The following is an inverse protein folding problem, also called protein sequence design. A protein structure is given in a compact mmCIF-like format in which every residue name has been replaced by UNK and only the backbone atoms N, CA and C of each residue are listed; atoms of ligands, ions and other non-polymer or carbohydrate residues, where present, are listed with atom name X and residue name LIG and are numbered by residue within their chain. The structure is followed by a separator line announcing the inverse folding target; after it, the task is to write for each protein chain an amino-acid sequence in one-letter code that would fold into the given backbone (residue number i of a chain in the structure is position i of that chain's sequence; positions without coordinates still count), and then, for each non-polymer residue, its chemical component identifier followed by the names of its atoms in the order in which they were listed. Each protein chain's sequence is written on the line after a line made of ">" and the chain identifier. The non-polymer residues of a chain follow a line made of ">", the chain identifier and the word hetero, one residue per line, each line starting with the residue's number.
data_IF_794264955422
#
_entry.id   IF_794264955422
#
_cell.length_a   1.000
_cell.length_b   1.000
_cell.length_c   1.000
_cell.angle_alpha   90.00
_cell.angle_beta   90.00
_cell.angle_gamma   90.00
#
_symmetry.space_group_name_H-M   'P 1'
#
loop_
_entity.id
_entity.type
_entity.pdbx_description
1 polymer ?
#
# COMPACT_ATOMS: atom_id res chain seq x y z
N UNK A 1 40.63 16.64 -36.69
CA UNK A 1 40.28 16.84 -35.24
C UNK A 1 39.45 15.05 -35.58
N UNK A 2 40.71 14.74 -34.71
CA UNK A 2 39.99 13.37 -34.25
C UNK A 2 39.18 13.36 -32.79
N UNK A 3 38.09 13.27 -32.38
CA UNK A 3 36.32 13.63 -31.54
C UNK A 3 37.38 12.11 -30.88
N UNK A 4 38.17 12.50 -29.48
CA UNK A 4 38.47 10.97 -28.75
C UNK A 4 37.05 10.94 -28.07
N UNK A 5 36.18 10.21 -29.14
CA UNK A 5 35.03 9.49 -27.91
C UNK A 5 35.79 8.95 -26.78
N UNK A 6 35.99 9.95 -25.62
CA UNK A 6 36.55 9.09 -24.26
C UNK A 6 35.32 7.87 -23.72
N UNK A 7 36.07 6.75 -23.63
CA UNK A 7 35.40 5.52 -23.34
C UNK A 7 34.57 5.94 -22.51
N UNK A 8 33.51 6.16 -22.57
CA UNK A 8 32.74 6.05 -21.12
C UNK A 8 32.92 4.66 -20.29
N UNK A 9 33.33 5.08 -19.15
CA UNK A 9 33.67 3.80 -18.03
C UNK A 9 32.44 2.63 -18.92
N UNK A 10 33.10 1.64 -19.06
CA UNK A 10 32.27 0.67 -19.36
C UNK A 10 31.29 -0.18 -18.95
N UNK A 11 30.87 0.36 -17.42
CA UNK A 11 30.08 -0.34 -16.50
C UNK A 11 28.89 0.55 -16.17
N UNK A 12 28.95 1.87 -16.29
CA UNK A 12 27.16 2.43 -16.28
C UNK A 12 26.10 2.41 -16.45
N UNK A 13 24.63 1.38 -15.65
CA UNK A 13 24.83 2.07 -14.17
C UNK A 13 25.60 0.66 -14.08
N UNK A 14 26.03 0.65 -12.50
CA UNK A 14 26.25 -0.72 -11.77
C UNK A 14 25.25 -1.80 -11.47
N UNK A 15 25.21 -2.96 -11.26
CA UNK A 15 24.14 -4.19 -10.72
C UNK A 15 23.64 -3.83 -9.62
N UNK A 16 21.93 -4.11 -9.41
CA UNK A 16 20.89 -3.73 -8.87
C UNK A 16 21.59 -4.89 -7.76
N UNK A 17 21.13 -4.57 -6.50
CA UNK A 17 21.14 -4.61 -5.01
C UNK A 17 20.25 -5.66 -5.01
N UNK A 18 20.05 -6.56 -4.98
CA UNK A 18 19.31 -8.05 -5.13
C UNK A 18 18.35 -7.55 -3.52
N UNK A 19 18.83 -7.50 -2.71
CA UNK A 19 18.43 -7.52 -1.09
C UNK A 19 17.46 -6.16 -1.14
N UNK A 20 17.15 -5.25 -1.70
CA UNK A 20 16.32 -4.40 -2.06
C UNK A 20 15.92 -3.97 -3.27
N UNK A 21 16.33 -4.21 -4.17
CA UNK A 21 15.49 -4.28 -5.58
C UNK A 21 15.36 -5.45 -6.18
N UNK A 22 15.50 -6.60 -5.82
CA UNK A 22 15.44 -7.55 -5.91
C UNK A 22 14.21 -7.80 -6.81
N UNK A 23 14.12 -9.37 -7.65
CA UNK A 23 12.81 -9.56 -8.13
C UNK A 23 11.64 -9.75 -7.14
N UNK A 24 11.95 -10.56 -6.07
CA UNK A 24 11.44 -11.41 -4.93
C UNK A 24 10.74 -10.09 -4.31
N UNK A 25 11.08 -9.37 -3.66
CA UNK A 25 10.80 -7.77 -3.21
C UNK A 25 10.15 -7.27 -3.78
N UNK A 26 10.63 -6.91 -5.06
CA UNK A 26 9.21 -6.28 -5.85
C UNK A 26 7.78 -7.10 -6.36
N UNK A 27 7.60 -8.32 -6.39
CA UNK A 27 6.89 -9.23 -6.56
C UNK A 27 6.12 -9.21 -5.61
N UNK A 28 7.13 -9.44 -4.38
CA UNK A 28 6.18 -9.53 -2.66
C UNK A 28 5.19 -7.97 -2.29
N UNK A 29 5.71 -6.50 -3.18
CA UNK A 29 5.17 -5.48 -2.65
C UNK A 29 3.71 -5.59 -3.84
N UNK A 30 3.72 -5.75 -5.37
CA UNK A 30 2.55 -6.05 -5.75
C UNK A 30 1.89 -7.25 -5.25
N UNK A 31 2.15 -8.54 -4.97
CA UNK A 31 1.05 -9.14 -4.71
C UNK A 31 0.73 -8.46 -3.24
N UNK A 32 1.14 -8.15 -1.84
CA UNK A 32 0.61 -7.36 -1.29
C UNK A 32 -0.52 -6.24 -1.57
N UNK A 33 -0.08 -5.62 -2.24
CA UNK A 33 -0.40 -4.05 -2.70
C UNK A 33 -2.12 -4.74 -3.08
N UNK A 34 -2.23 -5.93 -4.55
CA UNK A 34 -3.11 -7.07 -5.19
C UNK A 34 -4.08 -7.69 -3.81
N UNK A 35 -3.38 -8.35 -2.78
CA UNK A 35 -4.24 -9.10 -2.02
C UNK A 35 -4.77 -8.04 -1.13
N UNK A 36 -4.32 -6.92 -0.60
CA UNK A 36 -4.65 -5.56 -0.04
C UNK A 36 -6.17 -5.39 -0.63
N UNK A 37 -6.09 -5.13 -1.44
CA UNK A 37 -7.25 -4.68 -2.45
C UNK A 37 -8.05 -5.27 -2.72
N UNK A 38 -7.90 -6.93 -3.01
CA UNK A 38 -8.83 -7.76 -2.91
C UNK A 38 -9.51 -8.01 -1.64
N UNK A 39 -8.79 -7.66 -0.12
CA UNK A 39 -9.43 -8.08 0.70
C UNK A 39 -10.21 -6.65 1.08
N UNK A 40 -10.30 -5.44 0.56
CA UNK A 40 -11.28 -4.68 0.52
C UNK A 40 -12.42 -4.42 0.12
N UNK A 41 -12.40 -5.67 -1.08
CA UNK A 41 -13.16 -5.82 -1.87
C UNK A 41 -14.31 -6.45 -1.08
N UNK A 42 -13.78 -7.30 -0.50
CA UNK A 42 -14.45 -9.03 -0.33
C UNK A 42 -14.82 -8.98 1.08
N UNK A 43 -13.84 -8.42 1.53
CA UNK A 43 -14.11 -8.62 3.16
C UNK A 43 -15.23 -7.92 4.15
N UNK A 44 -15.69 -8.06 4.99
CA UNK A 44 -17.44 -7.84 5.76
C UNK A 44 -16.67 -7.11 7.18
N UNK A 45 -15.51 -7.58 7.46
CA UNK A 45 -14.53 -7.26 8.35
C UNK A 45 -13.58 -6.16 8.92
N UNK A 46 -13.44 -5.29 9.38
CA UNK A 46 -12.28 -4.77 9.80
C UNK A 46 -11.26 -5.80 9.98
N UNK A 47 -11.36 -6.89 10.93
CA UNK A 47 -10.20 -7.56 11.17
C UNK A 47 -9.31 -8.42 10.17
N UNK A 48 -9.81 -8.77 8.90
CA UNK A 48 -9.23 -9.52 8.20
C UNK A 48 -8.62 -8.54 7.64
N UNK A 49 -8.86 -6.93 7.63
CA UNK A 49 -7.95 -5.90 6.51
C UNK A 49 -7.08 -5.39 7.37
N UNK A 50 -7.21 -5.64 8.66
CA UNK A 50 -6.17 -4.40 9.91
C UNK A 50 -5.13 -5.74 9.70
N UNK A 51 -5.25 -7.20 9.66
CA UNK A 51 -4.11 -7.99 9.49
C UNK A 51 -3.08 -7.42 8.63
N UNK A 52 -3.79 -7.44 7.30
CA UNK A 52 -3.27 -7.41 5.78
C UNK A 52 -2.69 -5.90 5.90
N UNK A 53 -3.54 -4.50 6.00
CA UNK A 53 -3.00 -3.07 5.65
C UNK A 53 -1.89 -3.24 7.02
N UNK A 54 -1.77 -3.86 8.41
CA UNK A 54 -1.04 -3.57 9.38
C UNK A 54 0.48 -4.06 8.51
N UNK A 55 0.40 -5.50 8.05
CA UNK A 55 1.29 -5.93 7.64
C UNK A 55 2.25 -5.56 6.03
N UNK A 56 1.63 -4.77 5.75
CA UNK A 56 2.09 -3.70 4.25
C UNK A 56 2.47 -2.40 4.93
N UNK A 57 1.82 -1.56 5.77
CA UNK A 57 2.62 -0.58 6.50
C UNK A 57 3.98 -1.00 7.35
N UNK A 58 3.53 -2.24 7.65
CA UNK A 58 5.33 -2.36 8.66
C UNK A 58 6.67 -2.90 7.71
N UNK A 59 6.40 -3.07 6.51
CA UNK A 59 6.79 -3.68 5.75
C UNK A 59 6.88 -2.62 4.91
N UNK A 60 6.28 -1.01 4.71
CA UNK A 60 6.54 -0.36 4.36
C UNK A 60 7.82 0.74 4.95
N UNK A 61 7.46 0.71 6.34
CA UNK A 61 7.99 1.28 6.97
C UNK A 61 9.49 0.62 7.09
N UNK A 62 10.10 -0.41 7.27
CA UNK A 62 11.24 -1.36 7.38
C UNK A 62 11.85 -0.89 5.94
N UNK A 63 11.08 -0.86 4.73
CA UNK A 63 11.82 -0.86 3.56
C UNK A 63 12.05 0.73 3.41
N UNK A 64 11.62 1.84 3.76
CA UNK A 64 11.99 3.25 3.73
C UNK A 64 13.20 3.27 5.23
N UNK A 65 13.18 2.64 5.92
CA UNK A 65 14.38 2.66 6.95
C UNK A 65 15.73 2.09 6.19
N UNK A 66 15.32 1.36 5.91
CA UNK A 66 16.41 0.29 4.99
C UNK A 66 17.11 1.23 3.87
N UNK A 67 16.40 1.52 3.35
CA UNK A 67 16.41 2.70 2.14
C UNK A 67 17.36 3.54 2.60
N UNK A 68 17.03 4.37 3.87
CA UNK A 68 17.59 5.49 4.08
C UNK A 68 18.96 4.99 4.72
N UNK A 69 19.59 4.30 5.11
CA UNK A 69 20.02 3.47 6.09
C UNK A 69 21.30 3.15 4.80
N UNK A 70 21.09 2.33 3.66
CA UNK A 70 22.17 1.78 2.71
C UNK A 70 22.36 2.95 1.59
N UNK A 71 21.42 4.03 1.34
CA UNK A 71 21.48 5.45 0.73
C UNK A 71 22.27 6.22 1.24
N UNK A 72 22.48 6.77 2.44
CA UNK A 72 23.23 7.16 3.21
C UNK A 72 24.45 7.48 4.43
N UNK A 73 24.60 6.34 3.83
CA UNK A 73 25.54 5.76 4.53
C UNK A 73 27.56 6.17 3.99
N UNK A 74 28.27 6.44 4.88
CA UNK A 74 29.60 7.20 4.23
C UNK A 74 30.05 6.20 2.67
N UNK A 75 29.88 4.76 3.20
CA UNK A 75 29.59 3.94 2.11
C UNK A 75 28.61 3.14 1.98
N UNK A 76 27.89 4.05 0.70
CA UNK A 76 26.22 3.79 -0.14
C UNK A 76 26.40 2.75 -0.52
N UNK A 77 25.82 1.66 -0.19
CA UNK A 77 25.65 0.45 -0.98
C UNK A 77 24.23 0.12 -2.02
N UNK A 78 23.68 1.52 -1.88
CA UNK A 78 22.45 1.34 -2.79
C UNK A 78 22.31 2.33 -3.38
N UNK A 79 22.49 1.95 -5.27
CA UNK A 79 22.81 2.60 -5.97
C UNK A 79 21.49 3.76 -6.26
N UNK A 80 21.26 5.04 -6.85
CA UNK A 80 20.41 5.91 -7.47
C UNK A 80 19.34 5.49 -8.00
N UNK A 81 19.65 4.13 -9.19
CA UNK A 81 18.76 3.24 -9.57
C UNK A 81 17.81 2.19 -8.68
N UNK A 82 18.58 1.64 -7.94
CA UNK A 82 17.73 1.40 -6.69
C UNK A 82 17.25 2.33 -5.82
N UNK A 83 17.34 3.17 -5.28
CA UNK A 83 16.39 4.55 -4.87
C UNK A 83 15.12 4.19 -5.36
N UNK A 84 15.04 4.73 -6.84
CA UNK A 84 14.20 4.95 -7.51
C UNK A 84 13.23 3.38 -7.69
N UNK A 85 13.85 2.57 -7.45
CA UNK A 85 12.86 1.24 -7.54
C UNK A 85 12.45 1.01 -6.45
N UNK A 86 12.65 1.32 -5.03
CA UNK A 86 12.12 1.30 -4.01
C UNK A 86 10.83 2.18 -3.79
N UNK A 87 11.34 3.71 -4.19
CA UNK A 87 10.12 4.97 -4.90
C UNK A 87 8.88 4.46 -5.19
N UNK A 88 9.31 3.71 -6.14
CA UNK A 88 8.43 3.20 -7.19
C UNK A 88 7.81 1.75 -6.40
N UNK A 89 8.07 0.95 -5.35
CA UNK A 89 7.56 0.32 -4.86
C UNK A 89 6.89 0.60 -3.75
N UNK A 90 6.98 1.76 -2.90
CA UNK A 90 6.94 1.92 -1.93
C UNK A 90 5.27 3.26 -2.04
N UNK A 91 5.83 4.14 -3.53
CA UNK A 91 4.36 4.53 -4.04
C UNK A 91 3.00 3.50 -4.67
N UNK A 92 3.42 2.59 -4.99
CA UNK A 92 2.22 1.55 -5.15
C UNK A 92 1.85 0.81 -3.82
N UNK A 93 2.25 0.66 -2.95
CA UNK A 93 2.12 0.51 -1.77
C UNK A 93 1.04 1.57 -0.58
N UNK A 94 1.58 2.77 -0.93
CA UNK A 94 1.05 3.68 -0.43
C UNK A 94 -0.52 4.27 -1.23
N UNK A 95 -0.25 4.41 -2.40
CA UNK A 95 -1.61 3.98 -3.13
C UNK A 95 -2.57 2.95 -2.51
N UNK A 96 -2.17 2.01 -2.33
CA UNK A 96 -3.11 0.99 -1.60
C UNK A 96 -3.37 0.76 -0.26
N UNK A 97 -2.47 1.71 0.25
CA UNK A 97 -2.74 2.07 1.77
C UNK A 97 -4.08 2.59 1.80
N UNK A 98 -3.98 3.69 0.89
CA UNK A 98 -4.88 4.86 0.71
C UNK A 98 -6.43 4.69 0.82
N UNK A 99 -6.27 3.65 -0.93
CA UNK A 99 -8.00 3.13 -0.92
C UNK A 99 -8.62 1.94 0.16
N UNK A 100 -7.18 0.98 0.64
CA UNK A 100 -7.95 0.39 2.12
C UNK A 100 -8.12 1.13 3.17
N UNK A 101 -7.83 2.84 3.46
CA UNK A 101 -7.87 3.14 4.55
C UNK A 101 -9.09 3.95 4.38
N UNK A 102 -9.56 4.47 3.00
CA UNK A 102 -10.97 4.78 2.74
C UNK A 102 -11.99 3.64 3.00
N UNK A 103 -11.87 2.53 2.90
CA UNK A 103 -12.64 1.47 3.43
C UNK A 103 -12.82 1.22 4.62
N UNK A 104 -11.55 1.19 5.57
CA UNK A 104 -11.42 0.87 6.83
C UNK A 104 -12.16 1.79 7.57
N UNK A 105 -12.00 3.16 7.53
CA UNK A 105 -12.86 3.42 7.79
C UNK A 105 -14.16 3.61 7.91
N UNK A 106 -15.15 2.74 6.97
CA UNK A 106 -16.04 2.43 7.37
C UNK A 106 -16.81 1.84 8.56
N UNK A 107 -15.96 0.95 9.14
CA UNK A 107 -16.12 0.48 10.48
C UNK A 107 -16.23 0.95 11.33
N UNK A 108 -17.32 0.61 12.62
CA UNK A 108 -17.42 0.76 13.23
C UNK A 108 -16.34 0.71 14.63
N UNK A 109 -15.71 -0.12 14.50
CA UNK A 109 -13.80 -0.54 15.19
C UNK A 109 -13.13 -0.53 14.58
N UNK A 110 -13.20 1.21 14.33
CA UNK A 110 -11.52 1.16 14.16
C UNK A 110 -10.22 1.15 14.68
N UNK A 111 -9.50 0.97 14.22
CA UNK A 111 -8.16 1.05 15.49
C UNK A 111 -7.82 1.64 15.04
N UNK A 112 -7.65 2.82 16.10
CA UNK A 112 -6.96 4.16 16.08
C UNK A 112 -5.13 3.71 15.82
N UNK A 113 -5.00 2.58 16.29
CA UNK A 113 -3.42 2.49 16.36
C UNK A 113 -3.10 2.24 14.81
N UNK A 114 -3.68 1.58 14.09
CA UNK A 114 -3.84 1.45 12.34
C UNK A 114 -3.95 3.21 12.07
N UNK A 115 -4.72 3.69 11.91
CA UNK A 115 -4.58 5.12 11.20
C UNK A 115 -3.31 5.76 11.70
N UNK A 116 -3.28 6.01 13.02
CA UNK A 116 -1.47 7.03 13.02
C UNK A 116 -0.46 6.13 12.51
N UNK A 117 -0.48 4.62 12.42
CA UNK A 117 0.72 4.06 12.27
C UNK A 117 1.00 4.14 10.91
N UNK A 118 -0.43 4.79 9.55
CA UNK A 118 -0.42 5.19 8.12
C UNK A 118 -0.29 6.38 8.03
N UNK A 119 -0.43 7.03 8.79
CA UNK A 119 -0.21 8.74 8.66
C UNK A 119 1.23 8.49 9.29
N UNK A 120 1.88 7.84 9.94
CA UNK A 120 3.28 8.30 10.36
C UNK A 120 4.15 7.37 9.03
N UNK A 121 3.76 6.18 8.83
CA UNK A 121 4.49 5.71 7.39
C UNK A 121 4.17 6.46 5.96
N UNK A 122 3.23 7.35 5.74
CA UNK A 122 3.07 8.10 4.46
C UNK A 122 3.85 9.46 4.75
N UNK A 123 4.00 9.68 6.13
CA UNK A 123 5.48 11.10 5.82
C UNK A 123 6.63 10.05 6.02
N UNK A 124 6.83 9.09 6.68
CA UNK A 124 8.43 8.57 6.03
C UNK A 124 8.48 8.17 4.53
N UNK A 125 7.42 7.35 3.78
CA UNK A 125 7.37 7.98 2.18
C UNK A 125 7.83 8.96 1.87
N UNK A 126 7.19 10.18 2.08
CA UNK A 126 7.53 11.25 1.52
C UNK A 126 8.34 12.06 2.18
N UNK A 127 9.63 11.95 3.37
CA UNK A 127 10.63 12.13 3.46
C UNK A 127 11.74 11.44 2.84
N UNK A 128 11.70 10.26 2.35
CA UNK A 128 12.43 9.35 1.84
C UNK A 128 12.66 9.88 0.55
N UNK A 129 11.40 10.45 -0.49
CA UNK A 129 10.99 10.79 -1.42
C UNK A 129 11.69 11.96 -1.76
N UNK A 130 11.70 12.87 -1.17
CA UNK A 130 12.01 14.31 -0.62
C UNK A 130 13.71 14.12 -0.65
N UNK A 131 14.24 13.42 0.36
CA UNK A 131 15.48 13.35 0.46
C UNK A 131 16.46 12.46 -0.57
N UNK A 132 15.69 11.91 -1.52
CA UNK A 132 16.14 11.02 -2.54
C UNK A 132 16.35 12.58 -3.58
N UNK A 133 15.61 12.88 -4.04
CA UNK A 133 15.15 14.24 -4.99
C UNK A 133 16.37 15.25 -4.49
N UNK A 134 16.48 15.40 -3.24
CA UNK A 134 17.17 16.88 -2.72
C UNK A 134 18.79 15.82 -2.74
N UNK A 135 18.98 14.86 -2.45
CA UNK A 135 20.55 14.34 -2.97
C UNK A 135 20.90 14.14 -4.30
N UNK A 136 19.96 13.54 -5.54
CA UNK A 136 19.95 12.18 -6.50
C UNK A 136 20.85 13.25 -7.05
N UNK A 137 21.57 14.22 -7.38
CA UNK A 137 23.13 14.14 -8.03
C UNK A 137 24.23 13.35 -7.22
N UNK A 138 24.06 13.60 -6.35
CA UNK A 138 25.05 12.54 -5.35
C UNK A 138 24.54 11.45 -4.49
N UNK A 139 23.43 10.73 -4.90
CA UNK A 139 22.72 9.71 -4.32
C UNK A 139 23.03 8.49 -4.35
N UNK A 140 23.92 7.62 -3.80
CA UNK A 140 24.19 6.45 -3.76
C UNK A 140 25.81 6.15 -4.60
N UNK A 141 26.53 4.68 -4.16
CA UNK A 141 28.12 4.10 -4.38
C UNK A 141 28.47 4.42 -5.87
N UNK A 142 27.62 5.21 -6.82
CA UNK A 142 28.04 5.53 -7.96
C UNK A 142 28.05 6.67 -8.40
N UNK A 143 27.72 8.18 -8.04
CA UNK A 143 26.78 9.31 -8.49
C UNK A 143 27.85 9.70 -9.82
N UNK A 144 28.67 9.05 -10.50
CA UNK A 144 28.89 9.11 -12.08
C UNK A 144 28.38 9.16 -12.78
N UNK A 145 27.25 7.74 -12.36
CA UNK A 145 26.61 7.34 -13.16
C UNK A 145 25.19 7.85 -13.30
N UNK A 146 24.87 8.77 -12.28
CA UNK A 146 23.27 9.32 -12.20
C UNK A 146 23.12 10.01 -13.25
N UNK A 147 23.65 10.60 -14.39
CA UNK A 147 23.38 11.02 -15.05
C UNK A 147 22.64 10.15 -16.10
N UNK A 148 23.13 8.87 -16.44
CA UNK A 148 22.71 8.19 -17.35
C UNK A 148 21.63 7.33 -16.74
N UNK A 149 20.81 7.45 -15.61
CA UNK A 149 19.67 6.66 -15.08
C UNK A 149 18.59 7.66 -15.46
N UNK A 150 17.25 7.14 -16.18
CA UNK A 150 16.65 7.10 -16.64
C UNK A 150 15.38 7.02 -16.13
N UNK A 151 14.08 7.81 -16.07
CA UNK A 151 12.48 7.51 -15.37
C UNK A 151 11.75 7.32 -16.59
N UNK A 152 10.56 6.82 -15.88
CA UNK A 152 9.93 6.24 -17.20
C UNK A 152 8.17 6.79 -16.10
N UNK A 153 7.51 7.49 -17.43
CA UNK A 153 6.28 7.96 -16.70
C UNK A 153 5.80 8.52 -17.89
N UNK A 154 4.97 7.23 -18.34
CA UNK A 154 4.32 7.33 -19.59
C UNK A 154 5.16 7.74 -21.23
N UNK A 155 6.26 7.74 -20.51
CA UNK A 155 7.37 8.61 -21.33
C UNK A 155 8.70 7.95 -20.80
N UNK A 156 9.71 8.03 -21.44
CA UNK A 156 11.42 7.89 -20.84
C UNK A 156 11.87 9.76 -21.16
N UNK A 157 11.84 9.92 -19.20
CA UNK A 157 13.05 11.68 -19.42
C UNK A 157 14.16 10.98 -18.41
N UNK A 158 14.88 12.13 -18.93
CA UNK A 158 16.27 11.92 -18.86
C UNK A 158 15.98 12.51 -17.53
N UNK A 159 16.62 11.79 -16.26
CA UNK A 159 16.25 12.11 -15.01
C UNK A 159 16.96 13.38 -14.11
N UNK A 160 17.95 13.91 -14.76
CA UNK A 160 18.60 14.93 -14.12
C UNK A 160 17.73 16.02 -14.60
N UNK A 161 17.18 16.48 -15.03
CA UNK A 161 16.84 17.98 -15.44
C UNK A 161 15.43 17.77 -15.36
N UNK A 162 14.57 17.31 -16.38
CA UNK A 162 12.95 17.07 -16.39
C UNK A 162 12.70 16.11 -15.11
N UNK A 163 13.38 15.01 -15.11
CA UNK A 163 12.87 14.23 -14.31
C UNK A 163 12.87 14.72 -12.53
N UNK A 164 13.91 15.14 -12.24
CA UNK A 164 14.07 15.62 -10.90
C UNK A 164 12.78 17.43 -10.98
N UNK A 165 12.65 17.81 -11.45
CA UNK A 165 11.63 18.82 -11.82
C UNK A 165 10.44 18.45 -11.70
N UNK A 166 10.23 17.50 -12.59
CA UNK A 166 8.27 16.66 -12.47
C UNK A 166 8.05 15.78 -10.69
N UNK A 167 9.44 14.98 -10.67
CA UNK A 167 9.04 14.43 -9.32
C UNK A 167 9.14 15.37 -7.54
N UNK A 168 9.85 16.51 -8.12
CA UNK A 168 9.10 17.71 -6.87
C UNK A 168 8.12 18.27 -7.01
N UNK A 169 7.66 18.08 -8.61
CA UNK A 169 5.86 18.57 -8.10
C UNK A 169 5.18 17.35 -7.40
N UNK A 170 5.05 16.56 -8.63
CA UNK A 170 4.58 15.14 -8.35
C UNK A 170 4.63 14.93 -6.60
N UNK A 171 5.46 14.86 -6.11
CA UNK A 171 5.68 14.86 -4.06
C UNK A 171 5.30 15.75 -3.80
N UNK A 172 5.51 16.55 -3.70
CA UNK A 172 4.70 18.57 -3.22
C UNK A 172 3.32 18.20 -3.30
N UNK A 173 2.90 18.21 -4.67
CA UNK A 173 1.41 18.08 -4.50
C UNK A 173 0.69 16.40 -3.93
N UNK A 174 1.42 15.35 -4.13
CA UNK A 174 0.81 14.31 -3.64
C UNK A 174 0.89 14.56 -1.71
N UNK A 175 1.76 15.29 -1.37
CA UNK A 175 1.70 15.40 0.23
C UNK A 175 0.99 16.21 0.40
N UNK A 176 0.72 17.86 -0.22
CA UNK A 176 -0.08 18.74 0.00
C UNK A 176 -1.44 18.27 0.10
N UNK A 177 -2.50 17.14 -0.87
CA UNK A 177 -3.03 16.85 -1.04
C UNK A 177 -3.36 15.80 0.00
N UNK A 178 -2.36 15.13 0.46
CA UNK A 178 -2.32 14.08 1.22
C UNK A 178 -2.94 14.58 2.65
N UNK A 179 -2.17 15.75 3.21
CA UNK A 179 -1.98 16.34 4.26
C UNK A 179 -3.33 16.92 4.51
N UNK A 180 -3.85 17.30 3.49
CA UNK A 180 -5.56 18.42 2.94
C UNK A 180 -6.55 17.32 3.61
N UNK A 181 -6.33 16.33 2.47
CA UNK A 181 -7.35 15.03 3.15
C UNK A 181 -7.06 14.22 4.56
N UNK A 182 -6.33 14.36 5.32
CA UNK A 182 -6.18 14.03 6.76
C UNK A 182 -6.95 15.14 7.53
N UNK A 183 -6.19 16.27 7.00
CA UNK A 183 -6.59 17.56 8.05
C UNK A 183 -8.01 17.33 7.72
N UNK A 184 -8.87 17.55 7.15
CA UNK A 184 -10.41 17.37 6.44
C UNK A 184 -11.10 16.43 7.40
N UNK A 185 -10.51 15.28 6.88
CA UNK A 185 -10.93 14.11 7.54
C UNK A 185 -11.04 13.85 8.90
N UNK A 186 -10.20 13.90 9.60
CA UNK A 186 -9.72 13.81 10.95
C UNK A 186 -10.22 14.12 12.12
N UNK A 187 -11.06 15.33 12.27
CA UNK A 187 -11.45 16.38 12.79
C UNK A 187 -12.54 15.88 12.98
N UNK A 188 -13.41 15.31 11.82
CA UNK A 188 -15.23 14.57 11.77
C UNK A 188 -14.91 13.20 12.78
N UNK A 189 -13.81 12.61 13.11
CA UNK A 189 -13.83 11.02 13.66
C UNK A 189 -13.66 11.44 15.00
N UNK A 190 -12.80 12.50 15.43
CA UNK A 190 -12.59 13.01 16.56
C UNK A 190 -13.83 13.48 17.97
N UNK A 191 -14.45 14.36 16.66
CA UNK A 191 -15.52 14.80 17.45
C UNK A 191 -17.07 14.22 17.40
N UNK A 192 -17.08 13.01 16.53
CA UNK A 192 -17.89 11.89 16.90
C UNK A 192 -17.75 10.55 18.18
N UNK A 193 -16.25 10.50 18.14
CA UNK A 193 -15.60 9.73 19.21
C UNK A 193 -15.85 10.37 20.83
N UNK A 194 -15.55 11.79 20.90
CA UNK A 194 -15.80 12.84 21.97
C UNK A 194 -17.47 12.58 22.10
N UNK A 195 -17.82 12.48 21.25
CA UNK A 195 -19.55 12.82 21.54
C UNK A 195 -20.03 11.35 22.21
N UNK A 196 -19.89 10.87 21.51
CA UNK A 196 -19.90 9.32 22.34
C UNK A 196 -19.53 8.77 23.85
N UNK A 197 -18.15 9.06 24.42
CA UNK A 197 -17.44 9.52 25.08
C UNK A 197 -18.22 9.84 26.20
N UNK A 198 -18.93 11.34 25.68
CA UNK A 198 -19.62 12.27 26.87
C UNK A 198 -21.10 11.60 26.63
N UNK A 199 -21.63 10.77 26.08
CA UNK A 199 -23.00 10.75 25.87
C UNK A 199 -22.96 8.82 26.78
N UNK A 200 -22.01 8.38 27.12
CA UNK A 200 -21.79 6.72 27.78
C UNK A 200 -21.40 7.51 29.33
N UNK A 201 -21.55 8.33 29.29
CA UNK A 201 -20.69 9.30 31.10
C UNK A 201 -22.30 9.48 31.85
N UNK A 202 -23.46 9.33 31.10
CA UNK A 202 -24.88 9.52 31.83
C UNK A 202 -25.73 8.59 31.42
N UNK A 203 -25.25 7.37 32.06
CA UNK A 203 -25.63 6.08 32.21
C UNK A 203 -25.23 5.58 33.74
N UNK A 204 -25.80 6.16 35.14
CA UNK A 204 -26.01 5.26 36.23
C UNK A 204 -27.09 4.56 36.51
N UNK A 205 -27.20 3.44 36.44
CA UNK A 205 -28.61 3.05 37.55
C UNK A 205 -29.52 2.23 36.09
N UNK A 206 -29.44 1.32 35.89
CA UNK A 206 -31.04 0.66 35.23
C UNK A 206 -29.98 -0.96 35.19
N UNK A 207 -29.97 -1.90 35.51
CA UNK A 207 -29.84 -3.42 35.69
C UNK A 207 -31.20 -3.67 34.37
N UNK A 208 -30.81 -4.16 33.31
CA UNK A 208 -31.35 -5.03 32.35
C UNK A 208 -30.57 -5.52 31.30
N UNK A 209 -30.52 -6.89 31.38
CA UNK A 209 -30.20 -8.06 30.27
C UNK A 209 -29.99 -7.11 29.46
N UNK A 210 -29.01 -6.63 28.53
CA UNK A 210 -28.83 -6.59 26.65
C UNK A 210 -28.70 -7.78 26.25
N UNK A 211 -29.48 -8.16 25.44
CA UNK A 211 -29.35 -9.79 24.94
C UNK A 211 -28.64 -8.83 23.64
N UNK A 212 -26.78 -9.14 23.34
CA UNK A 212 -26.07 -8.76 22.57
C UNK A 212 -26.44 -9.55 21.29
N UNK A 213 -27.15 -8.88 20.85
CA UNK A 213 -27.83 -8.99 19.53
C UNK A 213 -26.98 -8.17 18.66
N UNK A 214 -26.24 -8.96 18.16
CA UNK A 214 -24.95 -8.76 16.71
C UNK A 214 -25.86 -8.19 15.69
N UNK A 215 -26.05 -6.79 16.10
CA UNK A 215 -26.52 -6.04 14.83
C UNK A 215 -25.75 -5.95 13.31
N UNK A 216 -25.81 -7.28 12.62
CA UNK A 216 -25.12 -7.61 11.78
C UNK A 216 -25.71 -5.94 10.67
N UNK A 217 -24.53 -4.61 10.69
CA UNK A 217 -24.75 -3.92 10.26
C UNK A 217 -24.87 -4.38 8.85
N UNK A 218 -26.34 -4.10 7.85
CA UNK A 218 -26.49 -4.83 6.70
C UNK A 218 -25.85 -3.75 5.78
N UNK A 219 -24.60 -4.08 5.29
CA UNK A 219 -23.97 -2.79 4.55
C UNK A 219 -24.77 -3.01 3.88
N UNK A 220 -25.45 -1.56 3.07
CA UNK A 220 -26.16 -0.79 2.04
C UNK A 220 -24.93 -0.67 0.88
N UNK A 221 -25.52 -1.61 -0.20
CA UNK A 221 -25.17 -1.78 -1.51
C UNK A 221 -24.99 -0.84 -2.20
N UNK A 222 -25.09 0.54 -1.59
CA UNK A 222 -25.26 1.53 -2.40
C UNK A 222 -23.50 1.37 -3.48
N UNK A 223 -23.77 1.39 -5.13
CA UNK A 223 -22.92 1.31 -5.84
C UNK A 223 -21.81 2.46 -5.00
N UNK A 224 -21.51 2.88 -4.50
CA UNK A 224 -19.92 3.87 -3.25
C UNK A 224 -19.04 3.62 -4.69
N UNK A 225 -18.83 4.90 -5.40
CA UNK A 225 -17.99 5.75 -5.85
C UNK A 225 -16.74 5.11 -5.04
N UNK A 226 -16.06 4.57 -3.91
CA UNK A 226 -15.51 3.47 -3.13
C UNK A 226 -15.07 2.05 -3.79
N UNK A 227 -15.94 1.68 -4.78
CA UNK A 227 -15.64 0.37 -4.98
C UNK A 227 -15.50 0.29 -6.35
N UNK A 228 -15.87 1.16 -7.02
CA UNK A 228 -15.23 2.17 -8.22
C UNK A 228 -13.85 1.99 -8.85
N UNK A 229 -13.66 2.77 -7.25
CA UNK A 229 -12.07 3.72 -7.04
C UNK A 229 -11.04 2.09 -6.51
N UNK A 230 -11.84 1.61 -5.90
CA UNK A 230 -10.92 -0.10 -5.86
C UNK A 230 -10.79 -0.83 -7.01
N UNK A 231 -11.67 -0.86 -7.83
CA UNK A 231 -11.97 -1.77 -8.96
C UNK A 231 -10.76 -1.16 -9.84
N UNK A 232 -10.92 0.26 -10.32
CA UNK A 232 -10.22 1.40 -10.86
C UNK A 232 -8.42 1.34 -10.60
N UNK A 233 -8.53 0.89 -9.44
CA UNK A 233 -7.18 1.15 -8.81
C UNK A 233 -6.07 -0.86 -9.36
N UNK A 234 -7.33 -1.56 -8.39
CA UNK A 234 -6.72 -3.06 -9.18
C UNK A 234 -6.77 -3.15 -10.84
N UNK A 235 -7.56 -2.81 -11.32
CA UNK A 235 -7.81 -2.90 -12.85
C UNK A 235 -6.56 -2.64 -13.91
N UNK A 236 -6.30 -0.96 -13.36
CA UNK A 236 -6.13 0.17 -14.19
C UNK A 236 -4.36 0.21 -13.77
N UNK A 237 -4.53 0.91 -12.40
CA UNK A 237 -3.24 2.01 -11.64
C UNK A 237 -2.13 1.09 -11.63
N UNK A 238 -2.80 -0.25 -10.80
CA UNK A 238 -1.68 -1.34 -10.34
C UNK A 238 -0.94 -2.17 -11.26
N UNK A 239 -1.86 -2.75 -12.33
CA UNK A 239 -0.79 -3.32 -13.65
C UNK A 239 -0.01 -2.54 -14.15
N UNK A 240 -0.61 -0.85 -14.44
CA UNK A 240 0.13 0.24 -14.96
C UNK A 240 1.40 0.58 -14.38
N UNK A 241 1.40 0.70 -12.49
CA UNK A 241 2.30 0.76 -12.03
C UNK A 241 3.70 -0.62 -11.96
N UNK A 242 3.22 -1.50 -11.67
CA UNK A 242 4.18 -2.67 -12.13
C UNK A 242 5.27 -2.37 -13.43
N UNK A 243 4.10 -2.49 -14.75
CA UNK A 243 5.00 -2.28 -15.94
C UNK A 243 5.57 -1.05 -16.46
N UNK A 244 5.64 -0.19 -15.37
CA UNK A 244 6.44 1.33 -15.47
C UNK A 244 7.50 0.58 -14.27
N UNK A 245 7.63 0.12 -13.18
CA UNK A 245 8.81 -0.30 -12.60
C UNK A 245 9.40 -1.15 -13.09
N UNK A 246 8.89 -2.39 -13.78
CA UNK A 246 10.01 -3.05 -14.47
C UNK A 246 10.22 -2.54 -15.75
N UNK A 247 9.58 -1.77 -16.82
CA UNK A 247 10.07 -1.00 -17.56
C UNK A 247 11.55 -0.34 -17.40
N UNK A 248 11.14 0.63 -15.97
CA UNK A 248 12.37 1.19 -15.08
C UNK A 248 13.88 0.27 -14.89
N UNK A 249 13.79 -1.07 -14.89
CA UNK A 249 14.28 -2.11 -13.99
C UNK A 249 15.36 -2.66 -15.69
N UNK A 250 14.48 -2.53 -16.42
CA UNK A 250 14.64 -3.19 -17.44
C UNK A 250 15.26 -2.13 -18.91
N UNK A 251 14.82 -0.74 -18.55
CA UNK A 251 15.71 0.08 -19.23
C UNK A 251 17.20 0.53 -18.57
N UNK A 252 17.43 0.99 -17.50
CA UNK A 252 18.11 0.95 -16.53
C UNK A 252 19.41 -0.55 -16.29
N UNK A 253 19.16 -1.54 -16.96
CA UNK A 253 20.15 -2.75 -17.11
C UNK A 253 21.07 -2.42 -18.20
N UNK A 254 22.24 -2.10 -17.93
CA UNK A 254 23.61 -2.11 -19.11
C UNK A 254 24.53 -2.69 -19.17
N UNK A 255 24.48 -3.82 -18.05
CA UNK A 255 25.55 -4.75 -17.66
C UNK A 255 24.76 -6.28 -18.22
N UNK A 256 25.22 -6.99 -19.15
CA UNK A 256 24.60 -8.77 -19.61
C UNK A 256 24.98 -9.27 -18.04
N UNK A 257 24.05 -9.49 -17.47
CA UNK A 257 24.05 -10.06 -15.73
C UNK A 257 25.30 -11.43 -15.96
N UNK A 258 26.47 -11.58 -15.71
CA UNK A 258 27.21 -12.28 -15.39
C UNK A 258 26.23 -13.58 -14.77
N UNK A 259 26.47 -14.81 -15.63
CA UNK A 259 25.31 -15.96 -14.73
C UNK A 259 25.30 -16.30 -13.27
N UNK A 260 26.15 -15.47 -12.48
CA UNK A 260 26.30 -15.89 -11.20
C UNK A 260 25.33 -15.36 -10.34
N UNK A 261 24.11 -14.46 -10.58
CA UNK A 261 23.64 -13.49 -10.09
C UNK A 261 21.86 -14.26 -9.79
N UNK A 262 21.91 -15.70 -10.10
CA UNK A 262 20.31 -16.57 -10.36
C UNK A 262 20.52 -17.72 -8.63
N UNK A 263 21.50 -17.37 -7.34
CA UNK A 263 21.47 -17.91 -6.18
C UNK A 263 21.05 -17.20 -5.49
N UNK A 264 19.55 -17.81 -5.21
CA UNK A 264 18.79 -17.24 -3.60
C UNK A 264 19.27 -16.44 -2.47
N UNK A 265 19.38 -15.32 -2.43
CA UNK A 265 19.68 -14.99 -1.22
C UNK A 265 19.00 -15.33 0.05
N UNK A 266 18.99 -15.36 1.10
CA UNK A 266 17.84 -15.64 2.18
C UNK A 266 17.19 -14.25 2.49
N UNK A 267 17.72 -13.36 2.20
CA UNK A 267 16.94 -12.05 2.42
C UNK A 267 15.92 -12.34 1.20
N UNK A 268 15.84 -12.40 -0.02
CA UNK A 268 14.76 -13.06 -0.90
C UNK A 268 13.93 -13.68 -0.46
N UNK A 269 13.82 -14.56 0.70
CA UNK A 269 12.94 -15.29 0.92
C UNK A 269 11.73 -14.86 2.17
N UNK A 270 12.20 -14.10 2.68
CA UNK A 270 11.51 -12.93 3.84
C UNK A 270 10.23 -12.50 3.09
N UNK A 271 10.66 -11.79 1.89
CA UNK A 271 9.56 -10.82 1.31
C UNK A 271 8.59 -11.95 0.94
N UNK A 272 8.70 -12.86 0.42
CA UNK A 272 7.61 -14.10 0.18
C UNK A 272 6.41 -14.54 1.09
N UNK A 273 7.45 -14.54 2.43
CA UNK A 273 6.79 -15.28 3.67
C UNK A 273 5.53 -14.12 3.89
N UNK A 274 6.36 -12.94 3.78
CA UNK A 274 5.06 -11.71 4.20
C UNK A 274 4.09 -11.90 3.33
N UNK A 275 4.09 -12.31 2.43
CA UNK A 275 2.94 -12.82 1.75
C UNK A 275 1.94 -13.76 1.91
N UNK A 276 2.68 -14.53 2.83
CA UNK A 276 1.55 -16.07 3.78
C UNK A 276 0.23 -15.89 4.23
N UNK A 277 0.83 -14.32 5.55
CA UNK A 277 -0.60 -13.73 5.73
C UNK A 277 -1.50 -12.86 5.35
N UNK A 278 -1.74 -12.35 4.39
CA UNK A 278 -3.03 -11.87 3.31
C UNK A 278 -3.08 -12.80 2.37
N UNK A 279 -2.56 -13.69 2.17
CA UNK A 279 -3.08 -14.35 0.88
C UNK A 279 -4.02 -15.78 1.30
N UNK A 280 -3.93 -16.27 2.92
CA UNK A 280 -4.65 -17.06 4.05
C UNK A 280 -5.64 -16.21 4.25
N UNK A 281 -5.74 -14.85 4.28
CA UNK A 281 -7.18 -14.04 5.22
C UNK A 281 -7.86 -13.95 3.46
N UNK A 282 -7.43 -13.98 2.01
CA UNK A 282 -7.87 -13.78 1.65
C UNK A 282 -8.59 -14.95 1.14
N UNK A 283 -8.27 -16.36 1.03
CA UNK A 283 -8.62 -17.44 1.06
C UNK A 283 -9.82 -17.71 2.03
N UNK A 284 -9.56 -17.34 3.32
CA UNK A 284 -10.25 -17.30 4.21
C UNK A 284 -11.71 -16.78 3.77
N UNK A 285 -11.56 -15.58 3.38
CA UNK A 285 -12.66 -14.79 3.03
C UNK A 285 -13.90 -15.22 1.88
N UNK A 286 -12.94 -15.81 0.60
CA UNK A 286 -13.09 -16.20 -0.77
C UNK A 286 -13.83 -17.32 -0.11
N UNK A 287 -13.87 -18.49 0.84
CA UNK A 287 -14.43 -19.26 1.56
C UNK A 287 -15.14 -19.48 1.91
N UNK A 288 -15.56 -18.37 2.78
CA UNK A 288 -16.49 -18.22 4.08
C UNK A 288 -17.62 -17.06 3.43
N UNK A 289 -17.70 -16.12 2.11
CA UNK A 289 -18.46 -15.79 1.46
C UNK A 289 -18.22 -15.92 -0.13
N UNK A 290 -17.84 -17.13 -0.72
CA UNK A 290 -17.83 -17.90 -1.80
C UNK A 290 -17.79 -16.42 -2.80
N UNK A 291 -17.49 -16.83 -4.36
CA UNK A 291 -17.85 -16.15 -5.58
C UNK A 291 -19.30 -15.58 -5.43
N UNK A 292 -20.31 -15.84 -4.65
CA UNK A 292 -21.96 -15.36 -5.16
C UNK A 292 -22.02 -14.37 -4.95
N UNK A 293 -22.58 -13.54 -5.04
CA UNK A 293 -23.22 -12.05 -5.01
C UNK A 293 -23.65 -12.06 -2.99
N UNK A 294 -23.46 -11.22 -2.25
CA UNK A 294 -23.79 -10.93 -1.00
C UNK A 294 -25.75 -11.10 -0.98
N UNK A 295 -26.02 -10.46 -2.15
CA UNK A 295 -27.40 -10.41 -2.40
C UNK A 295 -28.33 -11.40 -2.04
N UNK A 296 -27.72 -12.59 -1.71
CA UNK A 296 -28.53 -14.23 -1.94
C UNK A 296 -28.45 -14.47 -0.23
N UNK A 297 -27.46 -13.68 0.84
CA UNK A 297 -27.74 -14.09 1.79
C UNK A 297 -28.45 -13.02 2.84
N UNK A 298 -28.48 -12.06 2.51
CA UNK A 298 -29.45 -11.11 3.41
C UNK A 298 -30.93 -11.55 3.26
N UNK A 299 -31.30 -11.47 2.13
CA UNK A 299 -32.64 -12.50 1.66
C UNK A 299 -33.11 -13.59 2.36
N UNK A 300 -32.48 -14.35 2.55
CA UNK A 300 -32.57 -16.03 3.25
C UNK A 300 -32.81 -15.74 4.47
N UNK A 301 -31.91 -14.64 5.22
CA UNK A 301 -31.99 -14.58 6.73
C UNK A 301 -33.50 -13.70 7.11
N UNK A 302 -34.01 -12.83 5.87
CA UNK A 302 -34.65 -12.36 6.27
C UNK A 302 -36.21 -13.12 6.35
N UNK A 303 -36.42 -13.87 5.50
CA UNK A 303 -37.28 -15.07 5.12
C UNK A 303 -37.74 -15.89 6.65
N UNK A 304 -36.57 -16.47 6.89
CA UNK A 304 -36.51 -17.11 8.48
C UNK A 304 -36.89 -16.59 9.53
N UNK A 305 -36.40 -14.94 9.62
CA UNK A 305 -37.63 -14.34 11.00
C UNK A 305 -38.88 -14.03 10.59
N UNK A 306 -39.06 -13.83 9.61
CA UNK A 306 -40.67 -13.70 9.04
C UNK A 306 -41.68 -15.10 9.67
N UNK A 307 -40.85 -16.54 9.49
CA UNK A 307 -41.45 -17.54 9.98
C UNK A 307 -41.61 -17.79 11.56
N UNK A 308 -40.47 -16.86 12.00
CA UNK A 308 -40.69 -17.29 13.34
C UNK A 308 -41.68 -16.29 14.47
N UNK A 309 -41.82 -15.14 13.32
CA UNK A 309 -42.76 -14.19 14.07
C UNK A 309 -44.15 -14.48 14.26
N UNK A 310 -44.55 -15.33 13.66
CA UNK A 310 -46.11 -16.18 13.39
C UNK A 310 -46.69 -16.90 13.68
N UNK A 311 -45.74 -17.92 14.83
CA UNK A 311 -46.05 -18.85 16.16
C UNK A 311 -45.66 -18.85 17.28
N UNK A 312 -46.20 -17.47 17.72
CA UNK A 312 -45.95 -17.10 19.01
C UNK A 312 -47.43 -16.27 19.81
N UNK A 313 -48.38 -16.42 18.74
CA UNK A 313 -50.36 -16.78 19.12
C UNK A 313 -50.28 -18.04 19.40
N UNK A 314 -51.18 -18.04 20.31
CA UNK A 314 -51.93 -19.42 20.77
C UNK A 314 -52.09 -20.32 21.45
N UNK A 315 -51.21 -20.14 23.18
CA UNK A 315 -52.01 -20.80 23.98
C UNK A 315 -53.21 -20.10 25.12
N UNK A 316 -54.27 -21.05 25.27
CA UNK A 316 -55.04 -20.18 25.90
C UNK A 316 -55.28 -20.90 27.15
#
# INVERSE_FOLDING_TARGET
>A
MNVDFGILPLGCPPSLNVDVSGVEIRVSFYAQAFLLALLCIRSGSSDEISGSLSTLIGTNIIMVITSLILGFREDPEMTLQDGLIVLYLLSISWIAICVAMTTFNRFKDHNQKLSYLSIFQSYLVFAFAIALLAKWKNFGSTPECNSEVVVFIFRIFNAIHVGRKAGWAVVITALVLYTGMMIVGYPRTIRSAIAKVRSSGSMTGGNLEEGKRNRICEPDLEFSGRIVLQIIFIVILLPLAIVNTELLVKRNRSAPESHSQEQWAFGQVIPVFLIAHPLVKVLSAFKKYGLRSRKYFAMKNMNSKSDVADGSQIKF
#
